data_IF_757663632250
#
_entry.id   IF_757663632250
#
_cell.length_a   1.000
_cell.length_b   1.000
_cell.length_c   1.000
_cell.angle_alpha   90.00
_cell.angle_beta   90.00
_cell.angle_gamma   90.00
#
_symmetry.space_group_name_H-M   'P 1'
#
loop_
_entity.id
_entity.type
_entity.pdbx_description
1 polymer ?
#
# COMPACT_ATOMS: atom_id res chain seq x y z
N UNK A 1 -24.68 7.39 9.17
CA UNK A 1 -23.82 7.73 7.41
C UNK A 1 -24.34 7.78 6.44
N UNK A 2 -24.58 8.69 6.14
CA UNK A 2 -25.14 8.63 4.25
C UNK A 2 -24.54 7.21 3.59
N UNK A 3 -25.19 6.86 2.72
CA UNK A 3 -24.54 5.49 1.99
C UNK A 3 -24.03 6.04 1.10
N UNK A 4 -23.90 7.51 0.57
CA UNK A 4 -22.68 7.55 -0.50
C UNK A 4 -21.66 7.89 0.27
N UNK A 5 -21.22 8.25 1.58
CA UNK A 5 -20.16 8.26 2.24
C UNK A 5 -19.74 6.80 2.21
N UNK A 6 -20.00 6.10 2.40
CA UNK A 6 -20.08 4.83 2.53
C UNK A 6 -19.60 4.13 1.32
N UNK A 7 -20.03 4.36 0.52
CA UNK A 7 -19.59 4.32 -0.68
C UNK A 7 -18.01 5.03 -1.49
N UNK A 8 -17.99 5.91 -1.01
CA UNK A 8 -16.94 6.68 -1.56
C UNK A 8 -15.55 6.01 -0.49
N UNK A 9 -16.00 5.75 1.16
CA UNK A 9 -14.77 5.24 1.80
C UNK A 9 -14.63 3.77 1.35
N UNK A 10 -15.54 2.83 0.32
CA UNK A 10 -15.25 1.97 0.09
C UNK A 10 -14.04 2.08 -1.35
N UNK A 11 -14.71 3.62 -1.87
CA UNK A 11 -13.04 3.19 -2.75
C UNK A 11 -12.37 3.67 -2.78
N UNK A 12 -12.17 4.62 -1.99
CA UNK A 12 -10.45 4.74 -1.10
C UNK A 12 -10.02 3.63 -0.66
N UNK A 13 -11.04 2.67 0.35
CA UNK A 13 -10.19 1.24 0.92
C UNK A 13 -9.59 0.26 -0.87
N UNK A 14 -10.46 0.25 -1.44
CA UNK A 14 -9.59 -0.51 -2.63
C UNK A 14 -8.81 0.09 -3.29
N UNK A 15 -8.71 1.52 -3.41
CA UNK A 15 -7.44 2.08 -4.02
C UNK A 15 -6.25 1.96 -2.67
N UNK A 16 -6.29 2.36 -1.65
CA UNK A 16 -4.98 1.51 -1.07
C UNK A 16 -4.55 0.13 -0.91
N UNK A 17 -6.17 -1.30 -1.36
CA UNK A 17 -5.67 -2.18 -1.42
C UNK A 17 -4.77 -2.54 -2.49
N UNK A 18 -5.11 -1.61 -3.90
CA UNK A 18 -4.44 -1.82 -5.20
C UNK A 18 -3.09 -1.36 -4.79
N UNK A 19 -3.16 0.10 -4.59
CA UNK A 19 -2.31 0.80 -4.29
C UNK A 19 -0.80 0.24 -3.72
N UNK A 20 -1.17 -0.60 -2.46
CA UNK A 20 -0.74 -1.85 -1.48
C UNK A 20 0.16 -2.52 -2.37
N UNK A 21 -0.55 -3.72 -3.01
CA UNK A 21 -0.34 -4.90 -3.74
C UNK A 21 0.51 -4.37 -4.81
N UNK A 22 0.45 -3.07 -6.04
CA UNK A 22 1.39 -2.62 -6.76
C UNK A 22 2.29 -1.97 -5.88
N UNK A 23 2.81 -1.65 -5.01
CA UNK A 23 4.06 -1.07 -4.19
C UNK A 23 4.70 -2.47 -3.76
N UNK A 24 4.13 -3.51 -3.34
CA UNK A 24 4.33 -4.87 -2.91
C UNK A 24 4.95 -5.51 -3.78
N UNK A 25 4.10 -5.78 -4.64
CA UNK A 25 4.90 -7.02 -6.62
C UNK A 25 6.25 -6.14 -6.95
N UNK A 26 5.70 -4.40 -7.16
CA UNK A 26 6.80 -3.79 -7.71
C UNK A 26 7.81 -3.45 -6.82
N UNK A 27 7.92 -4.09 -5.51
CA UNK A 27 9.29 -3.58 -4.58
C UNK A 27 10.76 -3.89 -5.10
N UNK A 28 10.44 -4.35 -5.77
CA UNK A 28 12.10 -5.01 -6.38
C UNK A 28 12.53 -3.46 -7.81
N UNK A 29 11.47 -3.24 -8.82
CA UNK A 29 11.76 -2.60 -9.31
C UNK A 29 11.65 -1.19 -8.92
N UNK A 30 11.01 -0.35 -7.90
CA UNK A 30 10.77 0.43 -7.76
C UNK A 30 12.37 0.88 -6.53
N UNK A 31 12.71 -0.48 -5.78
CA UNK A 31 14.00 -0.45 -4.93
C UNK A 31 15.05 -0.37 -5.87
N UNK A 32 15.34 -0.84 -6.69
CA UNK A 32 16.12 -0.82 -8.00
C UNK A 32 16.66 0.66 -8.50
N UNK A 33 15.34 1.16 -9.38
CA UNK A 33 15.13 1.91 -9.78
C UNK A 33 15.76 3.21 -8.79
N UNK A 34 15.11 3.49 -7.37
CA UNK A 34 15.74 4.36 -6.96
C UNK A 34 17.30 4.00 -6.08
N UNK A 35 17.94 2.58 -5.68
CA UNK A 35 18.95 2.64 -5.41
C UNK A 35 19.85 3.15 -6.62
N UNK A 36 19.30 3.03 -8.22
CA UNK A 36 20.24 3.29 -9.35
C UNK A 36 20.45 4.88 -9.43
N UNK A 37 19.09 5.72 -8.79
CA UNK A 37 19.37 7.38 -8.85
C UNK A 37 20.18 7.25 -7.72
N UNK A 38 20.38 6.65 -6.93
CA UNK A 38 20.86 7.40 -5.65
C UNK A 38 22.68 7.15 -6.16
N UNK A 39 22.84 5.90 -6.94
CA UNK A 39 24.10 5.59 -7.38
C UNK A 39 24.94 6.64 -8.19
N UNK A 40 24.07 7.20 -9.51
CA UNK A 40 24.59 7.80 -10.20
C UNK A 40 24.35 9.23 -9.80
N UNK A 41 23.83 9.68 -8.42
CA UNK A 41 24.08 11.27 -7.92
C UNK A 41 25.34 10.79 -7.07
N UNK A 42 25.97 9.83 -7.37
CA UNK A 42 27.17 9.78 -6.26
C UNK A 42 28.51 9.56 -7.30
N UNK A 43 28.01 9.51 -8.37
CA UNK A 43 29.04 8.98 -9.55
C UNK A 43 29.87 7.60 -9.06
N UNK A 44 29.09 6.57 -8.28
CA UNK A 44 29.68 4.92 -8.00
C UNK A 44 29.63 5.30 -6.53
N UNK A 45 29.94 3.60 -6.34
CA UNK A 45 30.05 3.09 -5.04
C UNK A 45 30.17 1.66 -5.10
N UNK A 46 31.08 1.55 -3.85
CA UNK A 46 31.38 0.30 -3.94
C UNK A 46 30.27 -0.90 -3.44
N UNK A 47 30.38 -2.07 -4.40
CA UNK A 47 29.08 -3.12 -4.39
C UNK A 47 28.59 -3.50 -3.02
N UNK A 48 29.14 -3.27 -1.77
CA UNK A 48 28.54 -3.77 -0.37
C UNK A 48 27.49 -2.75 0.31
N UNK A 49 28.27 -1.62 -0.51
CA UNK A 49 26.99 -0.23 -0.42
C UNK A 49 26.17 -0.41 -0.90
N UNK A 50 26.15 -0.23 -1.93
CA UNK A 50 24.95 -0.87 -2.93
C UNK A 50 23.99 -1.18 -3.14
N UNK A 51 24.68 -2.71 -2.54
CA UNK A 51 23.45 -3.71 -1.86
C UNK A 51 22.65 -3.47 -0.84
N UNK A 52 23.21 -3.07 0.57
CA UNK A 52 22.65 -2.61 1.61
C UNK A 52 21.64 -1.23 1.34
N UNK A 53 22.17 -0.31 0.28
CA UNK A 53 20.75 0.65 -0.01
C UNK A 53 19.52 -0.07 -1.08
N UNK A 54 19.78 -0.66 -1.86
CA UNK A 54 19.19 -1.34 -2.70
C UNK A 54 18.17 -2.25 -1.97
N UNK A 55 18.48 -3.35 -0.79
CA UNK A 55 17.82 -4.26 -0.05
C UNK A 55 16.95 -3.00 1.05
N UNK A 56 17.60 -1.64 1.39
CA UNK A 56 16.94 -0.82 2.06
C UNK A 56 15.62 -0.82 1.01
N UNK A 57 15.80 0.24 0.32
CA UNK A 57 14.62 0.58 -0.68
C UNK A 57 13.80 -0.30 -1.01
N UNK A 58 14.11 -1.68 -1.21
CA UNK A 58 13.34 -3.06 -1.78
C UNK A 58 12.19 -2.58 -0.15
N UNK A 59 13.04 -2.95 0.35
CA UNK A 59 12.19 -3.49 2.45
C UNK A 59 11.49 -2.21 2.35
N UNK A 60 11.99 -0.77 2.22
CA UNK A 60 10.98 0.30 2.56
C UNK A 60 9.74 0.47 1.47
N UNK A 61 9.58 -0.50 0.06
CA UNK A 61 8.14 -0.08 -0.34
C UNK A 61 7.83 -1.63 0.00
N UNK A 62 8.10 -2.57 0.23
CA UNK A 62 7.38 -3.87 0.90
C UNK A 62 6.62 -3.42 2.19
N UNK A 63 7.42 -2.81 2.91
CA UNK A 63 7.01 -2.78 4.61
C UNK A 63 5.79 -1.60 3.88
N UNK A 64 5.66 -0.33 3.19
CA UNK A 64 5.31 0.42 3.02
C UNK A 64 3.65 0.35 2.12
N UNK A 65 3.86 -0.46 1.17
CA UNK A 65 2.97 -1.66 0.60
C UNK A 65 2.15 -2.52 1.45
N UNK A 66 2.79 -2.85 2.50
CA UNK A 66 2.00 -3.86 3.44
C UNK A 66 1.19 -2.94 4.30
N UNK A 67 1.92 -1.73 4.73
CA UNK A 67 1.37 -1.34 5.57
C UNK A 67 -0.42 -0.65 4.86
N UNK A 68 -0.51 -0.18 3.33
CA UNK A 68 -1.51 0.25 2.63
C UNK A 68 -2.42 -0.47 2.60
N UNK A 69 -2.01 -2.31 1.86
CA UNK A 69 -2.90 -3.00 1.92
C UNK A 69 -3.80 -3.26 2.67
N UNK A 70 -2.92 -3.99 4.05
CA UNK A 70 -3.00 -4.21 5.18
C UNK A 70 -4.23 -2.96 5.93
N UNK A 71 -3.98 -1.76 5.92
CA UNK A 71 -5.17 -0.70 6.11
C UNK A 71 -6.35 -0.68 5.44
N UNK A 72 -5.86 -0.62 4.08
CA UNK A 72 -7.18 -0.92 2.55
C UNK A 72 -8.01 -1.98 3.16
N UNK A 73 -7.09 -3.20 3.85
CA UNK A 73 -8.30 -3.88 3.89
C UNK A 73 -9.03 -3.93 4.69
N UNK A 74 -8.82 -3.65 5.97
CA UNK A 74 -9.81 -3.34 7.50
C UNK A 74 -10.11 -2.34 7.01
N UNK A 75 -10.14 -1.46 6.29
CA UNK A 75 -11.27 -0.11 5.89
C UNK A 75 -12.59 -0.92 4.98
N UNK A 76 -12.06 -1.57 4.27
CA UNK A 76 -13.14 -2.70 3.32
C UNK A 76 -14.11 -3.77 4.71
N UNK A 77 -13.24 -4.23 5.33
CA UNK A 77 -14.22 -4.96 6.30
C UNK A 77 -14.56 -4.62 7.09
N UNK A 78 -14.73 -3.07 7.87
CA UNK A 78 -15.01 -2.29 8.66
C UNK A 78 -16.48 -2.05 8.12
N UNK A 79 -16.03 -1.20 7.08
CA UNK A 79 -17.32 -1.09 6.20
C UNK A 79 -18.45 -1.72 5.63
N UNK A 80 -17.90 -3.20 5.38
CA UNK A 80 -18.46 -4.23 5.14
C UNK A 80 -19.63 -4.38 6.36
N UNK A 81 -19.00 -4.64 7.53
CA UNK A 81 -19.59 -4.49 8.64
C UNK A 81 -20.91 -4.18 8.89
N UNK A 82 -20.72 -2.44 8.60
CA UNK A 82 -21.48 -1.50 9.47
C UNK A 82 -22.52 -1.26 8.26
N UNK A 83 -22.39 -1.43 6.68
CA UNK A 83 -23.17 -1.83 5.51
C UNK A 83 -24.62 -3.20 5.97
N UNK A 84 -23.69 -4.08 6.40
CA UNK A 84 -24.61 -5.41 6.63
C UNK A 84 -25.62 -5.32 7.78
N UNK A 85 -24.83 -4.07 9.57
CA UNK A 85 -25.93 -3.64 9.86
C UNK A 85 -26.92 -2.78 10.20
N UNK A 86 -26.72 -2.17 9.19
CA UNK A 86 -27.44 -1.08 8.84
C UNK A 86 -28.92 -1.43 8.12
N UNK A 87 -28.34 -2.92 7.31
CA UNK A 87 -29.34 -3.23 6.44
C UNK A 87 -30.61 -4.25 7.55
N UNK A 88 -30.00 -4.97 7.80
CA UNK A 88 -30.60 -5.71 9.68
C UNK A 88 -31.67 -4.73 10.09
N UNK A 89 -31.12 -3.56 11.01
CA UNK A 89 -32.14 -2.46 11.38
C UNK A 89 -33.49 -2.42 10.69
N UNK A 90 -33.36 -1.98 9.34
CA UNK A 90 -34.60 -2.35 8.18
C UNK A 90 -35.57 -3.21 7.85
N UNK A 91 -35.30 -4.38 8.95
CA UNK A 91 -35.97 -5.49 8.62
C UNK A 91 -37.08 -6.21 9.86
N UNK A 92 -37.01 -4.88 10.67
CA UNK A 92 -37.65 -5.20 12.19
C UNK A 92 -38.54 -4.28 12.25
#
# INVERSE_FOLDING_TARGET
MSKEKLISLIVVGFILVIGGLVMIFSSVNFGTSFADSWLTGRGGADTGIYQIILKSYINNFLVAGGILFGFGMMIVVLIYYKFQNTNGENIQ
#
